data_IF_277800130081
#
_entry.id   IF_277800130081
#
_cell.length_a   1.000
_cell.length_b   1.000
_cell.length_c   1.000
_cell.angle_alpha   90.00
_cell.angle_beta   90.00
_cell.angle_gamma   90.00
#
_symmetry.space_group_name_H-M   'P 1'
#
loop_
_entity.id
_entity.type
_entity.pdbx_description
1 polymer ?
#
# COMPACT_ATOMS: atom_id res chain seq x y z
N UNK A 1 -1.47 -14.88 17.35
CA UNK A 1 -1.71 -14.48 16.54
C UNK A 1 -2.59 -13.12 16.75
N UNK A 2 -2.39 -12.17 16.27
CA UNK A 2 -2.12 -10.54 15.93
C UNK A 2 -3.64 -10.72 15.84
N UNK A 3 -4.67 -10.29 16.25
CA UNK A 3 -6.11 -9.36 15.37
C UNK A 3 -5.48 -7.58 14.80
N UNK A 4 -4.47 -7.96 14.31
CA UNK A 4 -4.10 -6.07 13.96
C UNK A 4 -4.34 -6.80 12.71
N UNK A 5 -4.75 -5.40 12.28
CA UNK A 5 -5.34 -4.88 10.62
C UNK A 5 -4.97 -3.50 10.64
N UNK A 6 -3.51 -3.46 9.61
CA UNK A 6 -3.31 -1.83 9.32
C UNK A 6 -3.48 -1.96 7.76
N UNK A 7 -3.72 -0.98 7.50
CA UNK A 7 -4.26 0.04 5.89
C UNK A 7 -2.87 0.82 5.60
N UNK A 8 -2.66 0.84 4.36
CA UNK A 8 -2.29 2.16 3.41
C UNK A 8 -3.11 2.50 2.28
N UNK A 9 -3.87 3.45 2.18
CA UNK A 9 -4.57 3.95 1.59
C UNK A 9 -3.72 5.35 0.38
N UNK A 10 -2.97 5.20 0.01
CA UNK A 10 -2.34 6.72 -1.39
C UNK A 10 -3.52 6.32 -2.49
N UNK A 11 -3.51 7.84 -2.97
CA UNK A 11 -3.90 7.62 -4.26
C UNK A 11 -2.76 8.06 -5.20
N UNK A 12 -3.16 7.25 -6.55
CA UNK A 12 -2.06 6.99 -7.31
C UNK A 12 -1.74 8.37 -8.37
N UNK A 13 -1.32 9.50 -8.02
CA UNK A 13 -0.92 10.69 -8.42
C UNK A 13 -0.15 10.83 -8.06
N UNK A 14 1.07 11.35 -9.73
CA UNK A 14 1.95 12.15 -9.46
C UNK A 14 3.20 10.33 -8.70
N UNK A 15 4.42 11.05 -8.97
CA UNK A 15 5.27 10.26 -7.95
C UNK A 15 5.32 10.18 -6.66
N UNK A 16 5.75 8.61 -6.16
CA UNK A 16 5.16 8.53 -4.56
C UNK A 16 6.60 9.30 -4.11
N UNK A 17 6.39 9.83 -2.98
CA UNK A 17 6.80 11.16 -2.26
C UNK A 17 7.60 10.23 -0.64
N UNK A 18 8.51 10.84 0.31
CA UNK A 18 8.97 10.52 0.95
C UNK A 18 8.18 10.45 2.30
N UNK A 19 6.89 11.12 2.23
CA UNK A 19 5.84 11.41 3.29
C UNK A 19 4.78 9.84 2.94
N UNK A 20 4.53 9.57 1.98
CA UNK A 20 3.57 8.79 1.39
C UNK A 20 4.65 6.90 2.10
N UNK A 21 6.01 7.19 1.32
CA UNK A 21 6.54 5.96 1.83
C UNK A 21 6.86 5.60 3.23
N UNK A 22 7.01 6.93 4.16
CA UNK A 22 7.33 6.55 5.63
C UNK A 22 5.93 6.16 6.17
N UNK A 23 5.04 6.47 5.79
CA UNK A 23 3.53 6.07 5.84
C UNK A 23 3.27 4.83 6.02
N UNK A 24 3.61 4.20 4.66
CA UNK A 24 3.77 2.91 4.60
C UNK A 24 4.77 1.69 5.05
N UNK A 25 5.70 2.78 5.32
CA UNK A 25 6.44 1.75 6.46
C UNK A 25 6.43 1.45 7.36
N UNK A 26 5.81 2.92 8.62
CA UNK A 26 4.76 2.57 9.71
C UNK A 26 3.85 1.20 9.63
N UNK A 27 3.12 1.75 8.77
CA UNK A 27 2.33 0.64 9.10
C UNK A 27 2.98 -1.01 8.98
N UNK A 28 3.75 -0.57 7.62
CA UNK A 28 4.17 -2.52 7.32
C UNK A 28 4.80 -2.73 8.64
N UNK A 29 5.68 -2.07 9.04
CA UNK A 29 6.71 -2.28 10.59
C UNK A 29 6.07 -2.86 11.86
N UNK A 30 5.12 -2.24 11.93
CA UNK A 30 3.90 -2.79 12.82
C UNK A 30 3.12 -3.53 12.62
N UNK A 31 2.59 -4.23 11.53
CA UNK A 31 2.07 -5.38 11.40
C UNK A 31 3.51 -6.42 11.14
N UNK A 32 4.11 -6.18 10.79
CA UNK A 32 5.34 -7.44 10.92
C UNK A 32 5.35 -7.67 12.08
N UNK A 33 6.02 -6.47 13.28
CA UNK A 33 6.32 -6.93 14.46
C UNK A 33 5.29 -7.71 15.36
N UNK A 34 4.25 -7.03 15.49
CA UNK A 34 2.88 -7.63 15.87
C UNK A 34 2.25 -8.87 15.38
N UNK A 35 2.81 -9.40 13.86
CA UNK A 35 1.83 -10.88 13.55
C UNK A 35 0.71 -10.06 12.84
N UNK A 36 0.46 -8.98 12.44
CA UNK A 36 -1.21 -8.21 12.19
C UNK A 36 -0.71 -8.41 10.11
N UNK A 37 -2.32 -7.91 10.01
CA UNK A 37 -1.92 -8.04 8.15
C UNK A 37 -1.70 -6.79 7.76
N UNK A 38 -1.10 -6.68 7.07
CA UNK A 38 -1.19 -5.24 6.10
C UNK A 38 -1.41 -5.60 4.87
N UNK A 39 -2.71 -4.04 4.91
CA UNK A 39 -3.54 -4.25 3.97
C UNK A 39 -3.30 -2.93 2.97
N UNK A 40 -2.81 -3.28 1.86
CA UNK A 40 -2.71 -1.99 0.50
C UNK A 40 -3.49 -1.83 -0.12
N UNK A 41 -4.12 -0.41 -0.20
CA UNK A 41 -5.35 -0.28 -0.73
C UNK A 41 -5.28 0.95 -1.80
N UNK A 42 -6.11 1.01 -3.15
CA UNK A 42 -5.32 2.43 -3.93
C UNK A 42 -6.77 3.10 -3.51
N UNK A 43 -6.72 4.27 -3.26
CA UNK A 43 -7.83 5.25 -3.63
C UNK A 43 -7.44 6.29 -4.48
N UNK A 44 -8.32 5.73 -5.92
CA UNK A 44 -8.49 6.55 -7.36
C UNK A 44 -9.22 7.41 -7.18
N UNK A 45 -10.04 8.24 -5.52
CA UNK A 45 -10.82 8.93 -6.04
C UNK A 45 -10.70 10.67 -6.95
N UNK A 46 -9.31 11.13 -7.13
CA UNK A 46 -9.09 11.67 -8.27
C UNK A 46 -8.41 11.60 -9.54
N UNK A 47 -9.73 10.92 -10.14
CA UNK A 47 -9.53 10.63 -11.82
C UNK A 47 -8.43 11.70 -12.89
N UNK A 48 -9.00 12.44 -12.49
CA UNK A 48 -7.70 13.49 -13.30
C UNK A 48 -5.93 13.34 -12.80
N UNK A 49 -5.68 13.10 -12.41
CA UNK A 49 -4.86 12.78 -11.53
C UNK A 49 -3.86 11.62 -11.18
N UNK A 50 -5.02 10.75 -11.40
CA UNK A 50 -4.63 9.12 -11.42
C UNK A 50 -3.70 8.59 -12.59
N UNK A 51 -2.64 7.89 -12.49
CA UNK A 51 -2.13 7.23 -13.99
C UNK A 51 -1.69 6.01 -13.40
N UNK A 52 -1.25 5.00 -14.85
CA UNK A 52 -1.29 3.48 -14.84
C UNK A 52 0.04 3.95 -14.07
N UNK A 53 1.15 4.50 -14.80
CA UNK A 53 2.83 4.96 -14.28
C UNK A 53 2.67 5.72 -13.06
N UNK A 54 1.79 6.17 -12.56
CA UNK A 54 2.00 6.47 -10.81
C UNK A 54 1.63 5.26 -10.37
N UNK A 55 0.89 4.35 -10.80
CA UNK A 55 0.46 3.23 -10.15
C UNK A 55 1.85 2.23 -10.06
N UNK A 56 2.02 1.75 -10.64
CA UNK A 56 3.23 1.25 -11.12
C UNK A 56 4.57 1.79 -10.74
N UNK A 57 5.13 3.02 -10.64
CA UNK A 57 5.98 3.58 -9.50
C UNK A 57 5.45 3.01 -7.99
N UNK A 58 4.53 3.73 -7.85
CA UNK A 58 4.08 3.22 -6.16
C UNK A 58 4.42 1.86 -5.82
N UNK A 59 3.94 0.83 -6.70
CA UNK A 59 4.25 -0.66 -6.06
C UNK A 59 5.75 -0.83 -6.61
N UNK A 60 6.44 -0.10 -7.63
CA UNK A 60 8.10 -0.51 -7.77
C UNK A 60 8.42 -0.18 -6.58
N UNK A 61 8.46 1.13 -5.79
CA UNK A 61 9.10 1.83 -4.78
C UNK A 61 8.87 0.85 -3.61
N UNK A 62 7.65 0.49 -3.23
CA UNK A 62 7.44 -0.46 -2.32
C UNK A 62 8.21 -1.74 -2.28
N UNK A 63 7.82 -2.27 -3.31
CA UNK A 63 8.56 -3.58 -3.68
C UNK A 63 10.20 -3.34 -3.51
N UNK A 64 11.05 -2.05 -4.16
CA UNK A 64 11.89 -1.91 -4.12
C UNK A 64 12.97 -1.86 -2.76
N UNK A 65 12.03 -1.40 -1.55
CA UNK A 65 12.30 -1.33 -0.32
C UNK A 65 11.90 -2.78 0.30
N UNK A 66 11.31 -3.54 -0.38
CA UNK A 66 11.58 -5.28 0.28
C UNK A 66 10.02 -5.34 1.19
N UNK A 67 9.42 -4.19 1.18
CA UNK A 67 7.77 -4.53 1.73
C UNK A 67 7.06 -5.30 0.44
N UNK A 68 6.10 -6.00 1.43
CA UNK A 68 5.32 -6.69 1.10
C UNK A 68 4.22 -6.14 1.63
N UNK A 69 2.64 -7.10 1.01
CA UNK A 69 1.67 -6.55 1.60
C UNK A 69 0.74 -8.05 1.61
N UNK A 70 -0.56 -8.14 2.70
CA UNK A 70 -1.20 -9.33 2.63
C UNK A 70 -2.20 -9.72 1.73
N UNK A 71 -2.71 -8.38 1.89
CA UNK A 71 -4.28 -7.87 0.52
C UNK A 71 -3.89 -6.87 0.04
N UNK A 72 -4.10 -6.63 -1.08
CA UNK A 72 -3.78 -5.62 -2.29
C UNK A 72 -3.71 -5.88 -3.52
N UNK A 73 -3.42 -5.06 -4.27
CA UNK A 73 -2.87 -5.10 -5.52
C UNK A 73 -2.47 -6.15 -6.09
N UNK A 74 -2.48 -7.01 -7.04
CA UNK A 74 -1.78 -8.39 -7.23
C UNK A 74 -1.65 -9.41 -6.63
N UNK A 75 -1.90 -9.79 -5.40
CA UNK A 75 -2.40 -10.65 -4.36
C UNK A 75 -3.43 -10.85 -3.98
N UNK A 76 -4.72 -9.83 -4.28
CA UNK A 76 -6.15 -10.34 -3.81
C UNK A 76 -6.37 -9.72 -2.77
N UNK A 77 -7.34 -10.47 -1.91
CA UNK A 77 -7.77 -10.53 -0.41
C UNK A 77 -9.36 -11.08 -0.82
N UNK A 78 -9.87 -11.06 0.59
CA UNK A 78 -11.37 -11.20 0.90
C UNK A 78 -12.06 -10.18 0.86
N UNK A 79 -11.43 -8.67 0.49
CA UNK A 79 -12.31 -7.80 0.46
C UNK A 79 -12.07 -6.60 -0.73
N UNK A 80 -11.91 -7.48 -1.79
CA UNK A 80 -11.67 -6.66 -3.10
C UNK A 80 -12.80 -5.93 -3.11
N UNK A 81 -12.64 -5.10 -4.27
CA UNK A 81 -11.23 -4.80 -4.70
C UNK A 81 -10.63 -4.02 -4.22
N UNK A 82 -8.97 -3.83 -4.02
CA UNK A 82 -8.13 -3.03 -3.43
C UNK A 82 -7.55 -2.18 -4.09
#
# INVERSE_FOLDING_TARGET
MSNVRVRFCPSPTGNPHVGMIRTALFNWAYARHTGGTFVFRIEDTDTLRDSEQSYSDLLDSLRWLGMDWDEGPEVGGPHEPY
#
